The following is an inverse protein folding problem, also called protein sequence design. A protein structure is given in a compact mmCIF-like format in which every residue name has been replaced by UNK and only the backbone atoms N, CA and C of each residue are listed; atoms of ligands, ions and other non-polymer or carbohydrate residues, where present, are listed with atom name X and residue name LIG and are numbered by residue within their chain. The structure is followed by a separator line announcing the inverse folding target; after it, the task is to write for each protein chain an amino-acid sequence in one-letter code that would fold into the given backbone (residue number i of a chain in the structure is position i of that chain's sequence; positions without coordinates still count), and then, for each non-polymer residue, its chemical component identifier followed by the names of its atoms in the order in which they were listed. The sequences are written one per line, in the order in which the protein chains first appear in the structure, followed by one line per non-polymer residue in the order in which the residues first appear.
data_IF_155509148253
#
_entry.id   IF_155509148253
#
_cell.length_a   1.000
_cell.length_b   1.000
_cell.length_c   1.000
_cell.angle_alpha   90.00
_cell.angle_beta   90.00
_cell.angle_gamma   90.00
#
_symmetry.space_group_name_H-M   'P 1'
#
loop_
_entity.id
_entity.type
_entity.pdbx_description
1 polymer ?
#
# COMPACT_ATOMS: atom_id res chain seq x y z
N UNK A 1 3.31 -22.31 -7.02
CA UNK A 1 4.52 -21.45 -6.69
C UNK A 1 3.93 -20.63 -5.16
N UNK A 2 4.64 -20.37 -4.41
CA UNK A 2 4.41 -19.63 -3.20
C UNK A 2 4.14 -17.70 -3.52
N UNK A 3 3.44 -17.17 -3.42
CA UNK A 3 3.42 -15.90 -2.93
C UNK A 3 4.86 -15.72 -2.32
N UNK A 4 4.92 -14.43 -2.29
CA UNK A 4 6.39 -14.05 -1.80
C UNK A 4 6.22 -13.03 -0.81
N UNK A 5 6.81 -13.31 0.69
CA UNK A 5 5.88 -11.86 1.83
C UNK A 5 7.00 -10.53 0.82
N UNK A 6 6.57 -10.21 0.06
CA UNK A 6 7.31 -8.99 -0.09
C UNK A 6 7.30 -7.91 0.34
N UNK A 7 5.62 -7.74 1.45
CA UNK A 7 5.15 -7.13 2.34
C UNK A 7 5.40 -7.40 3.83
N UNK A 8 6.16 -8.22 4.02
CA UNK A 8 6.17 -8.56 5.46
C UNK A 8 6.86 -7.78 6.46
N UNK A 9 5.84 -7.40 7.55
CA UNK A 9 6.61 -6.00 8.33
C UNK A 9 5.93 -5.17 8.35
N UNK A 10 5.81 -4.46 6.56
CA UNK A 10 4.87 -3.27 6.41
C UNK A 10 3.64 -3.08 6.61
N UNK A 11 3.43 -2.10 6.91
CA UNK A 11 1.69 -1.78 7.65
C UNK A 11 1.36 -0.49 6.26
N UNK A 12 0.44 -1.10 5.45
CA UNK A 12 0.10 -0.41 4.46
C UNK A 12 -1.54 0.25 4.74
N UNK A 13 -2.09 1.14 4.07
CA UNK A 13 -3.11 2.09 3.90
C UNK A 13 -3.66 1.92 2.55
N UNK A 14 -5.10 1.24 2.30
CA UNK A 14 -5.50 1.42 0.98
C UNK A 14 -6.29 2.82 1.20
N UNK A 15 -6.68 3.92 0.47
CA UNK A 15 -7.47 4.92 0.16
C UNK A 15 -7.85 4.82 -0.83
N UNK A 16 -9.26 5.80 -1.40
CA UNK A 16 -10.04 6.04 -2.58
C UNK A 16 -9.88 4.65 -3.07
N UNK A 17 -10.45 4.59 -4.81
CA UNK A 17 -11.14 3.61 -5.60
C UNK A 17 -9.78 3.29 -6.30
N UNK A 18 -9.37 2.08 -6.32
CA UNK A 18 -8.54 1.34 -7.92
C UNK A 18 -9.18 0.76 -8.74
N UNK A 19 -8.98 0.53 -9.63
CA UNK A 19 -9.40 0.13 -10.99
C UNK A 19 -9.34 -1.08 -11.08
N UNK A 20 -8.10 -1.95 -10.60
CA UNK A 20 -7.85 -3.05 -10.96
C UNK A 20 -8.03 -4.18 -9.70
N UNK A 21 -8.07 -3.32 -8.47
CA UNK A 21 -8.80 -4.05 -6.95
C UNK A 21 -10.10 -3.37 -6.67
N UNK A 22 -10.71 -4.44 -6.06
CA UNK A 22 -11.49 -3.99 -4.74
C UNK A 22 -10.81 -3.38 -3.59
N UNK A 23 -11.53 -2.85 -2.77
CA UNK A 23 -11.06 -2.70 -0.80
C UNK A 23 -10.78 -3.70 -0.55
N UNK A 24 -11.30 -4.83 -0.96
CA UNK A 24 -11.21 -5.67 0.23
C UNK A 24 -9.56 -7.07 -0.73
N UNK A 25 -9.93 -6.80 -1.79
CA UNK A 25 -8.98 -7.45 -2.78
C UNK A 25 -7.59 -6.86 -2.29
N UNK A 26 -7.67 -5.63 -2.49
CA UNK A 26 -6.38 -5.13 -2.03
C UNK A 26 -5.83 -4.86 -0.50
N UNK A 27 -6.71 -5.20 0.36
CA UNK A 27 -6.47 -5.30 1.90
C UNK A 27 -5.94 -6.75 1.85
N UNK A 28 -6.66 -8.30 1.07
CA UNK A 28 -5.84 -9.71 0.98
C UNK A 28 -4.68 -9.62 -0.01
N UNK A 29 -4.61 -8.98 -1.03
CA UNK A 29 -3.36 -8.78 -1.26
C UNK A 29 -2.34 -8.53 -0.66
N UNK A 30 -2.55 -7.59 0.24
CA UNK A 30 -1.27 -7.09 1.39
C UNK A 30 -1.41 -8.25 2.17
N UNK A 31 -2.29 -9.04 2.80
CA UNK A 31 -1.73 -10.01 3.99
C UNK A 31 -1.36 -11.04 3.46
N UNK A 32 -1.57 -11.65 2.14
CA UNK A 32 -1.22 -12.45 1.64
C UNK A 32 0.29 -12.93 1.55
N UNK A 33 0.74 -11.28 1.46
CA UNK A 33 2.31 -11.20 1.07
C UNK A 33 2.86 -10.94 2.15
N UNK A 34 2.30 -11.45 3.46
CA UNK A 34 2.85 -10.83 5.20
C UNK A 34 2.50 -9.48 5.70
N UNK A 35 1.68 -8.41 4.62
CA UNK A 35 2.06 -6.96 5.47
C UNK A 35 0.55 -7.18 5.95
N UNK A 36 0.49 -5.71 6.30
CA UNK A 36 -0.87 -5.21 7.67
C UNK A 36 -1.57 -4.21 6.60
N UNK A 37 -2.64 -4.69 6.53
CA UNK A 37 -3.78 -3.90 5.90
C UNK A 37 -4.52 -2.96 7.17
N UNK A 38 -3.78 -1.81 7.66
CA UNK A 38 -4.20 -0.98 8.56
C UNK A 38 -5.45 0.24 7.69
N UNK A 39 -6.88 0.46 8.41
CA UNK A 39 -7.69 1.07 8.62
C UNK A 39 -7.55 2.59 8.82
N UNK A 40 -6.14 3.21 9.25
CA UNK A 40 -6.12 4.84 9.35
C UNK A 40 -4.64 4.72 9.11
N UNK A 41 -4.25 6.05 8.52
CA UNK A 41 -2.75 6.47 8.52
C UNK A 41 -1.83 6.76 9.86
N UNK A 42 -0.98 6.40 10.06
CA UNK A 42 -0.23 6.77 11.37
C UNK A 42 1.22 6.87 11.20
N UNK A 43 2.10 7.30 12.49
CA UNK A 43 3.66 7.58 11.67
C UNK A 43 4.08 6.09 11.52
N UNK A 44 3.40 4.95 11.98
CA UNK A 44 4.05 3.51 11.60
C UNK A 44 3.28 2.57 10.55
N UNK A 45 2.67 3.42 9.49
CA UNK A 45 2.10 3.39 8.25
C UNK A 45 3.29 2.91 7.64
N UNK A 46 3.50 2.54 6.66
CA UNK A 46 4.75 2.03 5.94
C UNK A 46 4.54 2.45 4.49
N UNK A 47 3.21 2.36 3.89
CA UNK A 47 2.74 3.23 2.79
C UNK A 47 1.53 3.46 2.60
N UNK A 48 1.03 4.36 2.16
CA UNK A 48 0.08 5.12 2.08
C UNK A 48 -0.46 4.31 0.62
N UNK A 49 -1.48 4.23 -0.49
CA UNK A 49 -1.71 3.51 -1.30
C UNK A 49 -3.40 4.51 -2.00
N UNK A 50 -3.03 5.45 -2.57
CA UNK A 50 -4.20 6.52 -2.97
C UNK A 50 -4.41 6.39 -4.39
N UNK A 51 -6.03 5.71 -4.83
CA UNK A 51 -6.45 5.19 -5.59
C UNK A 51 -7.31 6.99 -6.03
N UNK A 52 -8.07 6.53 -6.59
CA UNK A 52 -8.96 7.66 -7.24
C UNK A 52 -10.06 8.47 -5.85
N UNK A 53 -10.29 9.47 -6.15
CA UNK A 53 -10.74 10.26 -4.79
C UNK A 53 -10.35 10.08 -3.57
N UNK A 54 -8.83 9.93 -2.67
CA UNK A 54 -8.13 8.96 -2.04
C UNK A 54 -9.03 9.90 -0.49
N UNK A 55 -9.60 11.48 -0.70
CA UNK A 55 -9.89 12.16 0.70
C UNK A 55 -9.00 12.19 1.97
N UNK A 56 -9.54 12.01 2.84
CA UNK A 56 -8.12 12.91 3.94
C UNK A 56 -7.70 11.84 4.61
N UNK A 57 -7.24 10.81 3.96
CA UNK A 57 -6.07 9.91 4.33
C UNK A 57 -5.13 10.19 3.56
N UNK A 58 -4.85 10.66 2.26
CA UNK A 58 -4.17 10.84 1.40
C UNK A 58 -3.45 12.22 2.17
N UNK A 59 -4.32 13.36 2.68
CA UNK A 59 -3.78 14.68 3.53
C UNK A 59 -2.97 14.23 4.67
N UNK A 60 -3.61 13.17 4.99
CA UNK A 60 -2.64 12.87 6.52
C UNK A 60 -1.35 12.13 6.53
N UNK A 61 -1.25 11.14 5.03
CA UNK A 61 -0.05 10.92 4.64
C UNK A 61 0.72 11.36 4.13
N UNK A 62 0.31 12.64 3.75
CA UNK A 62 1.40 13.79 3.32
C UNK A 62 2.12 14.44 4.67
N UNK A 63 0.94 14.81 5.52
CA UNK A 63 1.02 15.34 6.86
C UNK A 63 2.75 14.58 7.20
N UNK A 64 2.46 13.58 7.53
CA UNK A 64 3.11 12.65 8.45
C UNK A 64 4.51 12.25 7.26
N UNK A 65 4.37 12.40 6.38
CA UNK A 65 5.88 12.36 5.48
C UNK A 65 5.61 10.85 5.33
N UNK A 66 4.58 9.94 4.98
CA UNK A 66 4.38 8.33 4.66
C UNK A 66 4.43 8.49 3.47
N UNK A 67 5.59 7.64 2.88
CA UNK A 67 5.11 7.54 1.10
C UNK A 67 3.77 7.47 0.76
N UNK A 68 3.40 7.73 -0.71
CA UNK A 68 1.89 7.94 -1.03
C UNK A 68 2.33 6.90 -2.53
N UNK A 69 1.87 6.06 -2.73
CA UNK A 69 1.69 5.25 -4.04
C UNK A 69 0.37 5.17 -4.76
N UNK A 70 0.83 5.15 -6.14
CA UNK A 70 -0.65 5.22 -6.67
C UNK A 70 -0.72 3.53 -7.17
N UNK A 71 -1.99 3.04 -7.75
CA UNK A 71 -2.43 1.76 -8.22
C UNK A 71 -0.67 0.68 -8.58
N UNK A 72 -0.38 1.70 -10.00
CA UNK A 72 0.95 1.15 -10.13
C UNK A 72 2.23 0.79 -9.59
N UNK A 73 1.83 1.68 -8.05
CA UNK A 73 3.29 1.71 -7.31
C UNK A 73 2.65 0.69 -6.69
N UNK A 74 1.43 0.64 -6.02
CA UNK A 74 0.99 -0.41 -5.48
C UNK A 74 1.29 -2.07 -5.82
N UNK A 75 0.84 -2.09 -7.20
CA UNK A 75 0.53 -3.39 -7.99
C UNK A 75 2.61 -3.71 -7.91
N UNK A 76 3.53 -2.85 -8.07
CA UNK A 76 4.70 -2.99 -8.13
C UNK A 76 5.63 -3.27 -7.08
N UNK A 77 4.57 -2.68 -5.82
CA UNK A 77 4.80 -3.13 -4.50
C UNK A 77 4.49 -4.67 -3.86
N UNK A 78 3.68 -4.72 -4.83
CA UNK A 78 2.67 -6.13 -4.24
C UNK A 78 3.99 -7.08 -4.92
N UNK A 79 4.44 -6.95 -6.25
CA UNK A 79 5.07 -7.78 -6.96
C UNK A 79 6.87 -8.16 -6.42
N UNK A 80 7.28 -7.26 -6.07
CA UNK A 80 8.84 -6.80 -6.00
C UNK A 80 9.26 -6.14 -4.48
N UNK A 81 8.74 -5.99 -3.75
CA UNK A 81 8.69 -5.10 -2.47
C UNK A 81 8.81 -3.98 -2.65
N UNK A 82 8.91 -3.47 -1.29
CA UNK A 82 9.60 -2.10 -1.18
C UNK A 82 10.80 -1.59 -1.61
N UNK A 83 11.58 -2.58 -2.12
CA UNK A 83 13.20 -2.34 -2.55
C UNK A 83 13.28 -2.42 -3.89
N UNK A 84 12.79 -2.74 -4.96
CA UNK A 84 12.35 -2.34 -6.58
C UNK A 84 12.78 -0.90 -6.79
N UNK A 85 12.06 -0.22 -5.76
CA UNK A 85 11.82 1.10 -6.54
C UNK A 85 13.24 1.74 -6.36
N UNK A 86 13.93 1.23 -6.12
CA UNK A 86 15.80 2.32 -5.44
C UNK A 86 16.68 1.14 -6.16
N UNK A 87 16.04 0.75 -6.91
CA UNK A 87 17.29 -0.02 -8.14
C UNK A 87 17.79 0.48 -9.35
N UNK A 88 19.05 0.93 -9.11
CA UNK A 88 19.33 1.96 -10.02
C UNK A 88 19.65 1.94 -11.33
#
# INVERSE_FOLDING_TARGET
ASVGRTLEGLTIVVTGSLTGFSRDGAKEAIITRGGKAAGSVSKKTDYVVAGDAPGSKYDKAIELGVPVLDEDGFARLLQDGPGADNTP
#
